data_IF_254529391779
#
_entry.id   IF_254529391779
#
_cell.length_a   1.000
_cell.length_b   1.000
_cell.length_c   1.000
_cell.angle_alpha   90.00
_cell.angle_beta   90.00
_cell.angle_gamma   90.00
#
_symmetry.space_group_name_H-M   'P 1'
#
loop_
_entity.id
_entity.type
_entity.pdbx_description
1 polymer ?
#
# COMPACT_ATOMS: atom_id res chain seq x y z
N UNK A 1 34.71 18.61 13.05
CA UNK A 1 33.78 18.77 12.51
C UNK A 1 33.00 18.19 12.03
N UNK A 2 31.91 16.80 11.83
CA UNK A 2 31.74 15.68 11.05
C UNK A 2 30.87 16.60 9.26
N UNK A 3 31.59 16.07 8.36
CA UNK A 3 31.13 17.27 7.45
C UNK A 3 30.04 16.40 6.69
N UNK A 4 28.87 16.84 5.99
CA UNK A 4 27.74 16.23 5.56
C UNK A 4 27.70 15.45 4.10
N UNK A 5 28.38 14.83 3.93
CA UNK A 5 28.67 14.11 2.56
C UNK A 5 29.04 12.78 2.10
N UNK A 6 28.67 11.84 3.64
CA UNK A 6 28.34 10.17 3.36
C UNK A 6 26.68 9.98 3.15
N UNK A 7 25.66 10.86 2.54
CA UNK A 7 24.46 10.78 2.48
C UNK A 7 24.20 10.20 0.87
N UNK A 8 24.56 8.68 1.02
CA UNK A 8 24.03 8.22 -0.28
C UNK A 8 23.10 7.96 -1.19
N UNK A 9 22.74 7.40 -2.24
CA UNK A 9 22.19 8.11 -3.37
C UNK A 9 20.55 7.59 -2.99
N UNK A 10 19.71 8.55 -2.22
CA UNK A 10 18.52 8.81 -2.06
C UNK A 10 17.53 7.93 -2.24
N UNK A 11 17.48 7.55 -3.82
CA UNK A 11 17.23 6.54 -4.46
C UNK A 11 17.29 4.83 -3.91
N UNK A 12 18.41 4.58 -3.64
CA UNK A 12 18.67 3.42 -3.48
C UNK A 12 18.11 3.16 -2.12
N UNK A 13 18.19 4.38 -1.09
CA UNK A 13 17.27 3.85 0.07
C UNK A 13 16.17 3.58 -0.19
N UNK A 14 14.91 4.35 -1.21
CA UNK A 14 14.11 4.85 -1.04
C UNK A 14 13.69 3.09 -2.04
N UNK A 15 14.41 2.60 -2.91
CA UNK A 15 14.39 1.19 -3.30
C UNK A 15 14.26 0.03 -2.69
N UNK A 16 15.41 0.16 -1.33
CA UNK A 16 15.55 -0.79 -0.62
C UNK A 16 14.20 -0.80 0.32
N UNK A 17 14.08 0.44 0.86
CA UNK A 17 12.85 0.46 1.52
C UNK A 17 11.51 -0.18 1.06
N UNK A 18 11.08 0.13 -0.31
CA UNK A 18 10.21 -0.50 -1.18
C UNK A 18 10.49 -2.02 -1.49
N UNK A 19 11.95 -2.93 -1.62
CA UNK A 19 11.59 -4.17 -1.67
C UNK A 19 11.30 -4.69 -0.53
N UNK A 20 11.83 -4.02 0.79
CA UNK A 20 11.55 -4.86 2.22
C UNK A 20 10.29 -4.88 2.86
N UNK A 21 9.59 -3.94 2.36
CA UNK A 21 7.66 -3.62 2.14
C UNK A 21 7.12 -4.53 1.72
N UNK A 22 7.86 -4.86 -0.23
CA UNK A 22 6.71 -5.76 -0.37
C UNK A 22 7.36 -7.14 0.09
N UNK A 23 8.66 -8.08 0.65
CA UNK A 23 8.77 -9.24 0.81
C UNK A 23 8.16 -9.29 2.26
N UNK A 24 8.10 -8.06 3.07
CA UNK A 24 7.32 -8.38 4.43
C UNK A 24 6.10 -8.73 3.85
N UNK A 25 5.35 -7.80 3.36
CA UNK A 25 3.97 -7.77 2.95
C UNK A 25 3.48 -9.25 2.37
N UNK A 26 4.29 -9.93 1.23
CA UNK A 26 4.40 -11.68 1.09
C UNK A 26 4.51 -12.29 1.80
N UNK A 27 5.44 -11.96 3.29
CA UNK A 27 5.09 -13.12 4.44
C UNK A 27 4.15 -12.75 5.03
N UNK A 28 3.47 -12.07 5.28
CA UNK A 28 2.22 -11.60 6.07
C UNK A 28 1.05 -12.60 4.99
N UNK A 29 1.54 -11.93 3.87
CA UNK A 29 0.12 -13.09 3.25
C UNK A 29 0.39 -14.38 3.17
N UNK A 30 1.85 -15.09 2.90
CA UNK A 30 2.39 -16.54 3.18
C UNK A 30 1.89 -17.32 4.48
N UNK A 31 2.43 -16.29 5.84
CA UNK A 31 2.02 -16.91 7.17
C UNK A 31 0.48 -16.99 7.33
N UNK A 32 -0.16 -16.15 6.89
CA UNK A 32 -1.41 -15.62 7.12
C UNK A 32 -2.56 -15.88 6.25
N UNK A 33 -2.64 -17.30 6.11
CA UNK A 33 -3.47 -18.41 4.97
C UNK A 33 -4.21 -18.45 5.91
N UNK A 34 -4.25 -18.47 7.00
CA UNK A 34 -5.98 -18.75 7.82
C UNK A 34 -7.10 -18.26 6.97
N UNK A 35 -7.81 -18.99 6.85
CA UNK A 35 -9.31 -18.75 6.21
C UNK A 35 -10.18 -17.83 6.61
N UNK A 36 -10.03 -16.73 6.84
CA UNK A 36 -10.93 -15.60 7.81
C UNK A 36 -12.58 -15.78 7.01
N UNK A 37 -13.37 -15.93 7.66
CA UNK A 37 -15.18 -15.74 7.48
C UNK A 37 -15.27 -14.19 7.43
N UNK A 38 -15.33 -13.23 6.01
CA UNK A 38 -15.53 -11.91 6.08
C UNK A 38 -17.16 -11.87 5.23
N UNK A 39 -17.21 -11.00 6.10
CA UNK A 39 -18.85 -10.65 5.71
C UNK A 39 -18.64 -9.22 5.44
N UNK A 40 -18.76 -9.34 3.83
CA UNK A 40 -19.11 -7.79 2.99
C UNK A 40 -20.32 -7.85 3.74
N UNK A 41 -21.42 -6.48 3.21
CA UNK A 41 -22.69 -5.51 3.38
C UNK A 41 -23.57 -6.79 2.77
N UNK A 42 -23.15 -7.58 1.71
CA UNK A 42 -24.04 -8.28 1.14
C UNK A 42 -23.66 -10.39 0.54
N UNK A 43 -22.51 -9.86 1.20
CA UNK A 43 -22.01 -11.38 0.73
C UNK A 43 -20.82 -11.94 2.14
N UNK A 44 -20.99 -13.10 2.27
CA UNK A 44 -20.22 -13.57 2.96
C UNK A 44 -19.03 -14.69 2.06
N UNK A 45 -17.76 -14.67 2.34
CA UNK A 45 -16.90 -15.09 1.42
C UNK A 45 -16.19 -15.63 2.70
N UNK A 46 -15.34 -16.38 2.16
CA UNK A 46 -13.67 -17.59 3.09
C UNK A 46 -12.81 -16.95 2.40
N UNK A 47 -11.80 -15.97 2.92
CA UNK A 47 -10.84 -15.42 1.90
C UNK A 47 -9.56 -15.63 3.05
N UNK A 48 -8.67 -15.71 2.45
CA UNK A 48 -7.20 -15.31 3.20
C UNK A 48 -7.10 -13.64 4.34
N UNK A 49 -6.62 -13.70 5.48
CA UNK A 49 -7.00 -12.13 5.96
C UNK A 49 -6.00 -10.98 4.79
N UNK A 50 -5.13 -11.66 4.35
CA UNK A 50 -4.01 -10.90 3.99
C UNK A 50 -4.41 -10.43 2.60
N UNK A 51 -5.48 -11.44 1.65
CA UNK A 51 -5.83 -11.11 0.80
C UNK A 51 -6.98 -9.74 0.54
N UNK A 52 -7.83 -9.84 1.58
CA UNK A 52 -8.41 -8.98 1.48
C UNK A 52 -8.07 -7.71 2.22
N UNK A 53 -6.97 -7.53 2.95
CA UNK A 53 -6.18 -6.30 3.52
C UNK A 53 -5.83 -5.29 2.11
N UNK A 54 -4.62 -6.31 1.08
CA UNK A 54 -4.39 -6.24 0.03
C UNK A 54 -5.26 -5.39 -0.80
N UNK A 55 -6.44 -6.26 -1.04
CA UNK A 55 -7.41 -5.08 -2.24
C UNK A 55 -7.95 -4.08 -1.38
N UNK A 56 -8.15 -4.18 0.70
CA UNK A 56 -9.00 -2.85 0.75
C UNK A 56 -7.91 -1.77 1.09
N UNK A 57 -6.42 -2.20 0.58
CA UNK A 57 -5.60 -1.27 0.46
C UNK A 57 -5.34 -0.52 -0.76
N UNK A 58 -5.44 -1.20 -1.89
CA UNK A 58 -5.45 -1.17 -3.15
C UNK A 58 -6.83 0.09 -3.91
N UNK A 59 -8.06 -0.81 -2.84
CA UNK A 59 -9.10 0.30 -3.45
C UNK A 59 -8.84 1.55 -2.61
N UNK A 60 -8.73 1.75 -1.32
CA UNK A 60 -8.21 2.90 -0.24
C UNK A 60 -7.38 4.02 -1.44
N UNK A 61 -6.21 3.11 -1.43
CA UNK A 61 -5.28 3.92 -2.76
C UNK A 61 -5.64 4.56 -3.69
N UNK A 62 -6.41 3.61 -4.22
CA UNK A 62 -6.63 4.13 -5.82
C UNK A 62 -7.88 5.59 -5.62
N UNK A 63 -8.77 5.04 -4.84
CA UNK A 63 -9.80 6.08 -4.64
C UNK A 63 -8.88 7.68 -3.94
N UNK A 64 -8.22 7.39 -2.91
CA UNK A 64 -7.38 8.49 -2.51
C UNK A 64 -6.86 9.54 -3.59
N UNK A 65 -6.02 8.64 -4.78
CA UNK A 65 -5.20 9.23 -5.70
C UNK A 65 -6.00 9.77 -6.38
N UNK A 66 -7.23 9.41 -7.11
CA UNK A 66 -8.06 9.81 -7.74
C UNK A 66 -8.63 11.15 -7.39
N UNK A 67 -9.24 10.86 -5.56
CA UNK A 67 -9.65 12.17 -5.01
C UNK A 67 -8.56 13.71 -5.33
N UNK A 68 -7.09 13.58 -5.08
CA UNK A 68 -6.65 14.36 -5.62
C UNK A 68 -6.09 14.71 -6.53
N UNK A 69 -5.80 13.75 -7.17
CA UNK A 69 -5.95 14.09 -9.13
C UNK A 69 -7.29 15.37 -9.39
N UNK A 70 -8.87 14.55 -8.69
CA UNK A 70 -10.03 15.27 -9.18
C UNK A 70 -10.12 16.50 -8.87
N UNK A 71 -9.52 16.96 -7.23
CA UNK A 71 -9.48 18.22 -6.60
C UNK A 71 -8.40 19.40 -7.30
N UNK A 72 -7.36 18.46 -7.69
CA UNK A 72 -6.36 19.35 -8.48
C UNK A 72 -6.89 19.73 -10.26
N UNK A 73 -7.37 19.13 -10.74
CA UNK A 73 -8.59 19.43 -11.55
C UNK A 73 -9.07 21.15 -11.67
N UNK A 74 -10.20 20.69 -10.81
CA UNK A 74 -10.99 21.55 -10.17
C UNK A 74 -10.60 22.92 -10.17
N UNK A 75 -9.18 22.79 -9.56
CA UNK A 75 -8.65 24.06 -9.18
C UNK A 75 -7.75 24.63 -10.09
N UNK A 76 -8.16 24.31 -11.40
CA UNK A 76 -7.29 24.94 -12.80
C UNK A 76 -8.01 25.02 -13.52
N UNK A 77 -9.69 25.07 -13.21
CA UNK A 77 -10.80 25.25 -14.31
C UNK A 77 -11.66 26.66 -14.01
N UNK A 78 -10.83 27.41 -12.56
CA UNK A 78 -10.90 28.69 -12.17
C UNK A 78 -9.95 29.34 -12.30
#
# INVERSE_FOLDING_TARGET
>A
MPTPTEQGPRWKLKAGVIVVAVVVLLIVMLQNREPVETRLLFARMTMPLALLLLLTMVVGFALGAASVILARHRSRSK
#
